data_IF_436134734644
#
_entry.id   IF_436134734644
#
_cell.length_a   1.000
_cell.length_b   1.000
_cell.length_c   1.000
_cell.angle_alpha   90.00
_cell.angle_beta   90.00
_cell.angle_gamma   90.00
#
_symmetry.space_group_name_H-M   'P 1'
#
loop_
_entity.id
_entity.type
_entity.pdbx_description
1 polymer ?
#
# COMPACT_ATOMS: atom_id res chain seq x y z
N UNK A 1 10.04 -14.89 -10.73
CA UNK A 1 10.42 -13.36 -9.54
C UNK A 1 9.99 -14.15 -7.79
N UNK A 2 10.89 -13.93 -7.09
CA UNK A 2 10.86 -14.25 -5.67
C UNK A 2 9.76 -13.19 -5.18
N UNK A 3 8.84 -14.11 -4.37
CA UNK A 3 8.22 -12.99 -3.33
C UNK A 3 9.27 -12.49 -2.20
N UNK A 4 9.38 -11.48 -1.56
CA UNK A 4 9.56 -10.27 -0.68
C UNK A 4 8.91 -10.18 0.35
N UNK A 5 9.68 -10.29 1.36
CA UNK A 5 8.54 -9.68 2.91
C UNK A 5 8.98 -8.15 2.78
N UNK A 6 7.81 -7.36 3.11
CA UNK A 6 8.05 -6.09 3.52
C UNK A 6 7.05 -5.77 4.71
N UNK A 7 7.10 -4.48 5.08
CA UNK A 7 6.41 -3.93 6.13
C UNK A 7 5.74 -2.35 5.54
N UNK A 8 4.71 -2.04 5.93
CA UNK A 8 4.06 -0.83 5.43
C UNK A 8 4.53 -0.13 6.91
N UNK A 9 4.72 0.98 6.47
CA UNK A 9 5.24 2.38 7.60
C UNK A 9 4.37 3.42 7.32
N UNK A 10 3.89 3.88 8.52
CA UNK A 10 3.23 5.49 8.23
C UNK A 10 3.97 6.15 8.78
N UNK A 11 3.93 7.56 8.80
CA UNK A 11 4.53 8.89 8.84
C UNK A 11 5.37 8.83 10.07
N UNK A 12 5.02 7.83 11.08
CA UNK A 12 5.85 7.90 13.07
C UNK A 12 7.32 6.56 12.41
N UNK A 13 7.13 5.74 11.10
CA UNK A 13 7.68 4.50 10.86
C UNK A 13 7.40 3.30 12.13
N UNK A 14 5.91 3.72 12.45
CA UNK A 14 5.01 2.43 12.62
C UNK A 14 4.89 1.41 11.68
N UNK A 15 5.26 -0.05 11.99
CA UNK A 15 4.53 -0.96 11.19
C UNK A 15 3.30 -1.00 11.02
N UNK A 16 2.73 -0.87 10.28
CA UNK A 16 0.83 -0.46 9.93
C UNK A 16 0.11 -1.93 9.49
N UNK A 17 1.23 -2.44 8.79
CA UNK A 17 1.05 -3.98 7.70
C UNK A 17 1.67 -4.93 7.17
N UNK A 18 2.01 -5.54 6.79
CA UNK A 18 2.76 -6.82 6.47
C UNK A 18 2.56 -7.05 5.27
N UNK A 19 3.57 -7.57 4.30
CA UNK A 19 3.21 -7.26 3.24
C UNK A 19 4.45 -8.14 2.19
N UNK A 20 3.81 -9.18 1.49
CA UNK A 20 4.16 -9.83 1.00
C UNK A 20 4.10 -9.83 -0.57
N UNK A 21 5.12 -9.38 -1.50
CA UNK A 21 4.91 -8.54 -2.70
C UNK A 21 6.04 -9.10 -3.31
N UNK A 22 5.66 -9.10 -5.05
CA UNK A 22 7.13 -9.36 -6.15
C UNK A 22 6.58 -8.22 -6.80
N UNK A 23 8.00 -7.62 -7.30
CA UNK A 23 8.43 -6.80 -8.46
C UNK A 23 7.81 -7.56 -9.77
N UNK A 24 6.75 -6.90 -10.27
CA UNK A 24 6.88 -7.00 -11.61
C UNK A 24 7.14 -6.56 -12.91
N UNK A 25 8.09 -5.35 -12.69
CA UNK A 25 8.84 -4.78 -13.66
C UNK A 25 8.56 -3.39 -13.48
N UNK A 26 7.24 -3.21 -13.35
CA UNK A 26 6.59 -1.79 -13.01
C UNK A 26 6.12 -1.53 -11.82
N UNK A 27 5.17 -2.30 -11.25
CA UNK A 27 5.22 -2.48 -9.72
C UNK A 27 5.00 -3.55 -8.84
N UNK A 28 4.89 -3.10 -7.58
CA UNK A 28 4.97 -4.39 -6.71
C UNK A 28 3.77 -4.82 -6.17
N UNK A 29 3.29 -6.25 -6.58
CA UNK A 29 2.09 -6.77 -6.37
C UNK A 29 2.13 -8.05 -5.22
N UNK A 30 1.31 -8.28 -4.50
CA UNK A 30 0.90 -9.44 -3.94
C UNK A 30 -0.22 -9.19 -2.54
N UNK A 31 0.28 -10.10 -1.56
CA UNK A 31 -0.80 -10.15 -0.58
C UNK A 31 -0.28 -9.04 0.78
N UNK A 32 -1.07 -8.54 1.52
CA UNK A 32 -1.09 -7.88 2.49
C UNK A 32 -2.02 -8.44 3.92
N UNK A 33 -1.44 -8.43 5.23
CA UNK A 33 -2.33 -8.59 6.38
C UNK A 33 -2.54 -7.03 7.04
N UNK A 34 -3.50 -6.98 7.31
CA UNK A 34 -3.96 -5.58 7.70
C UNK A 34 -3.87 -6.12 9.67
N UNK A 35 -3.62 -7.34 9.92
CA UNK A 35 -4.36 -7.53 11.48
C UNK A 35 -3.98 -6.58 12.63
N UNK A 36 -2.52 -5.53 12.59
CA UNK A 36 -1.67 -4.49 13.28
C UNK A 36 -2.18 -3.07 12.82
N UNK A 37 -3.02 -3.38 11.23
CA UNK A 37 -3.51 -1.64 10.50
C UNK A 37 -4.26 -0.93 11.84
N UNK A 38 -3.91 0.54 11.92
CA UNK A 38 -4.97 1.21 12.85
C UNK A 38 -6.16 1.18 12.39
N UNK A 39 -6.88 1.16 13.12
CA UNK A 39 -8.66 1.12 12.35
C UNK A 39 -9.26 2.12 11.17
N UNK A 40 -8.56 3.53 11.72
CA UNK A 40 -8.81 4.41 10.51
C UNK A 40 -8.18 4.36 9.50
N UNK A 41 -6.76 3.67 9.44
CA UNK A 41 -6.20 2.96 7.85
C UNK A 41 -7.06 2.04 7.54
N UNK A 42 -7.56 0.94 8.03
CA UNK A 42 -8.01 0.32 7.51
C UNK A 42 -9.43 0.77 7.28
N UNK A 43 -10.46 1.27 7.69
CA UNK A 43 -11.41 2.00 7.17
C UNK A 43 -11.34 2.72 5.78
N UNK A 44 -10.23 3.34 5.62
CA UNK A 44 -9.75 4.37 4.55
C UNK A 44 -9.55 3.16 3.27
N UNK A 45 -8.73 2.12 3.52
CA UNK A 45 -8.81 0.57 2.73
C UNK A 45 -10.15 0.29 2.18
N UNK A 46 -11.07 -0.51 2.90
CA UNK A 46 -12.14 -0.73 2.81
C UNK A 46 -13.00 -0.07 1.79
N UNK A 47 -13.49 1.48 2.41
CA UNK A 47 -13.90 2.75 1.66
C UNK A 47 -13.47 2.62 -0.16
N UNK A 48 -11.96 2.22 0.10
CA UNK A 48 -11.25 2.34 -1.35
C UNK A 48 -11.81 1.39 -2.12
N UNK A 49 -11.82 -0.09 -1.47
CA UNK A 49 -12.48 -1.16 -1.98
C UNK A 49 -13.88 -1.33 -2.39
N UNK A 50 -14.48 -0.81 -1.66
CA UNK A 50 -16.16 -0.40 -1.92
C UNK A 50 -16.26 0.47 -2.89
N UNK A 51 -15.26 1.59 -3.75
CA UNK A 51 -15.51 2.58 -4.15
C UNK A 51 -15.03 1.96 -5.71
N UNK A 52 -14.18 1.24 -5.74
CA UNK A 52 -13.87 0.01 -7.14
C UNK A 52 -14.77 -1.10 -7.18
N UNK A 53 -15.26 -1.95 -6.24
CA UNK A 53 -16.49 -2.93 -6.23
C UNK A 53 -17.59 -1.90 -6.74
N UNK A 54 -17.99 -1.13 -6.24
CA UNK A 54 -19.71 -0.21 -6.43
C UNK A 54 -19.04 0.76 -7.63
N UNK A 55 -18.07 0.27 -8.39
CA UNK A 55 -17.96 1.29 -9.53
C UNK A 55 -18.05 2.78 -9.34
N UNK A 56 -17.73 3.50 -8.62
CA UNK A 56 -17.84 4.63 -8.15
C UNK A 56 -16.92 5.57 -8.58
N UNK A 57 -16.70 5.43 -9.77
CA UNK A 57 -15.17 6.09 -9.62
C UNK A 57 -14.85 8.03 -9.85
N UNK A 58 -16.35 8.07 -9.57
CA UNK A 58 -16.55 9.88 -9.61
C UNK A 58 -15.42 10.38 -7.99
N UNK A 59 -15.74 8.69 -6.85
CA UNK A 59 -15.24 9.24 -6.11
C UNK A 59 -13.99 8.27 -5.58
N UNK A 60 -13.61 7.66 -6.66
CA UNK A 60 -12.20 7.44 -6.78
C UNK A 60 -10.69 8.68 -6.51
N UNK A 61 -10.83 9.57 -7.15
CA UNK A 61 -9.51 10.51 -6.86
C UNK A 61 -9.72 11.12 -5.46
N UNK A 62 -11.13 11.09 -5.17
CA UNK A 62 -11.15 11.95 -3.65
C UNK A 62 -9.76 10.95 -2.70
N UNK A 63 -10.67 9.41 -2.95
CA UNK A 63 -10.03 8.78 -1.71
C UNK A 63 -8.38 8.05 -1.85
N UNK A 64 -8.65 8.17 -3.29
CA UNK A 64 -6.94 8.22 -3.84
C UNK A 64 -5.59 9.30 -3.58
N UNK A 65 -6.46 10.70 -3.49
CA UNK A 65 -5.60 11.79 -2.72
C UNK A 65 -5.51 11.55 -0.87
N UNK A 66 -6.57 10.85 -0.58
CA UNK A 66 -6.31 10.66 0.89
C UNK A 66 -5.37 10.01 1.39
N UNK A 67 -5.28 8.79 0.60
CA UNK A 67 -4.18 7.41 1.21
C UNK A 67 -3.35 8.41 0.64
N UNK A 68 -2.65 8.97 -0.63
CA UNK A 68 -1.69 9.46 -1.06
C UNK A 68 -0.90 10.53 -0.46
N UNK A 69 -1.64 11.28 0.49
CA UNK A 69 -1.79 12.10 1.70
C UNK A 69 -0.98 11.50 2.90
N UNK A 70 -0.51 10.26 3.07
CA UNK A 70 -0.04 9.62 3.95
C UNK A 70 1.26 9.40 3.41
N UNK A 71 2.15 9.69 3.57
CA UNK A 71 3.22 9.20 3.28
C UNK A 71 4.33 8.44 3.74
N UNK A 72 3.41 6.68 3.32
CA UNK A 72 3.35 5.97 3.50
C UNK A 72 5.26 5.56 3.04
N UNK A 73 5.72 4.53 3.55
CA UNK A 73 7.06 3.92 2.96
C UNK A 73 6.87 2.29 3.22
N UNK A 74 7.45 1.50 2.48
CA UNK A 74 7.74 0.20 2.67
C UNK A 74 8.96 -0.28 2.80
N UNK A 75 9.02 -0.77 4.14
CA UNK A 75 10.56 -1.47 4.11
C UNK A 75 10.38 -2.76 3.87
N UNK A 76 11.51 -3.34 3.06
CA UNK A 76 11.51 -4.05 2.59
C UNK A 76 13.51 -5.39 3.38
N UNK A 77 12.59 -6.61 3.51
CA UNK A 77 14.04 -7.70 4.46
C UNK A 77 14.95 -7.30 4.45
N UNK A 78 15.57 -6.23 3.30
CA UNK A 78 16.94 -6.25 3.03
C UNK A 78 17.10 -4.81 3.31
N UNK A 79 16.14 -4.24 4.41
CA UNK A 79 16.51 -2.90 5.03
C UNK A 79 16.43 -1.59 3.95
N UNK A 80 15.75 -1.57 2.32
CA UNK A 80 15.37 -0.60 1.69
C UNK A 80 14.40 -0.34 2.10
N UNK A 81 14.27 0.84 2.26
CA UNK A 81 13.07 1.73 2.76
C UNK A 81 12.82 2.61 1.23
N UNK A 82 11.80 2.45 1.15
CA UNK A 82 11.46 3.55 -0.30
C UNK A 82 9.92 4.28 -0.21
N UNK A 83 9.65 5.63 -0.62
CA UNK A 83 8.44 5.90 -0.46
C UNK A 83 7.54 5.11 -1.73
N UNK A 84 5.73 5.11 -1.01
CA UNK A 84 4.66 4.71 -1.92
C UNK A 84 4.73 5.19 -2.59
N UNK A 85 4.00 4.85 -3.97
CA UNK A 85 2.77 5.72 -4.87
C UNK A 85 1.67 4.82 -5.25
N UNK A 86 1.01 5.22 -5.77
CA UNK A 86 -0.41 4.36 -6.41
C UNK A 86 -0.42 2.49 -5.34
N UNK A 87 -0.74 3.12 -4.28
CA UNK A 87 -0.72 2.52 -3.06
C UNK A 87 -2.63 1.77 -3.24
N UNK A 88 -2.45 0.42 -3.88
CA UNK A 88 -4.03 0.36 -3.58
C UNK A 88 -3.91 -0.96 -2.63
N UNK A 89 -4.93 -1.23 -2.09
CA UNK A 89 -5.18 -1.80 -0.60
C UNK A 89 -6.90 -2.67 -1.12
N UNK A 90 -7.07 -4.10 -1.01
CA UNK A 90 -8.27 -4.80 -1.30
C UNK A 90 -7.89 -5.64 0.33
N UNK A 91 -8.81 -5.20 1.03
CA UNK A 91 -8.73 -5.79 2.27
C UNK A 91 -9.74 -7.68 2.23
N UNK A 92 -10.63 -7.35 1.74
CA UNK A 92 -11.46 -8.42 1.10
C UNK A 92 -10.78 -9.56 0.82
N UNK A 93 -9.56 -9.48 -0.39
CA UNK A 93 -8.97 -10.47 -0.75
C UNK A 93 -7.68 -10.51 -0.40
N UNK A 94 -7.37 -9.54 0.77
CA UNK A 94 -6.00 -9.43 1.13
C UNK A 94 -4.82 -9.27 0.09
N UNK A 95 -6.01 -8.85 -1.25
CA UNK A 95 -4.31 -7.94 -2.10
C UNK A 95 -3.65 -6.48 -1.68
N UNK A 96 -2.52 -7.07 -2.69
CA UNK A 96 -1.87 -5.10 -2.47
C UNK A 96 -1.25 -4.81 -3.79
N UNK A 97 -1.45 -3.79 -4.32
CA UNK A 97 -0.44 -2.95 -5.19
C UNK A 97 0.56 -1.95 -5.26
N UNK A 98 1.51 -1.41 -5.31
CA UNK A 98 1.91 -0.21 -5.18
C UNK A 98 3.22 0.00 -6.16
N UNK A 99 3.70 1.10 -6.64
CA UNK A 99 4.48 1.65 -7.06
C UNK A 99 5.75 2.05 -5.44
N UNK A 100 6.83 2.41 -6.12
CA UNK A 100 7.73 3.12 -4.66
C UNK A 100 8.65 4.11 -5.73
N UNK A 101 8.40 5.31 -5.19
CA UNK A 101 9.48 6.17 -5.60
C UNK A 101 10.93 5.74 -5.72
N UNK A 102 11.60 5.32 -6.45
CA UNK A 102 13.06 5.15 -6.91
C UNK A 102 14.09 6.12 -5.93
N UNK A 103 14.78 5.92 -4.87
CA UNK A 103 15.56 7.24 -4.89
C UNK A 103 15.97 7.30 -5.51
N UNK A 104 16.12 8.89 -6.02
CA UNK A 104 16.69 9.78 -6.91
C UNK A 104 17.93 9.45 -6.47
N UNK A 105 18.98 8.59 -7.21
CA UNK A 105 20.11 8.71 -7.31
C UNK A 105 20.73 9.82 -7.93
N UNK A 106 20.43 11.21 -6.88
CA UNK A 106 21.51 12.58 -7.26
C UNK A 106 22.84 12.15 -7.05
#
# INVERSE_FOLDING_TARGET
>A
MTPQLAYLLDQGNNRVAVVNVTFTGTHYEGTISLENTPPELRRLFEEYEEIVEGQMFSLLDSIEEKIGSIPFKVSFENRTEACLEDLQVFPSTGAVSFKTQQPTRV
#
